data_IF_756071872678
#
_entry.id   IF_756071872678
#
_cell.length_a   1.000
_cell.length_b   1.000
_cell.length_c   1.000
_cell.angle_alpha   90.00
_cell.angle_beta   90.00
_cell.angle_gamma   90.00
#
_symmetry.space_group_name_H-M   'P 1'
#
loop_
_entity.id
_entity.type
_entity.pdbx_description
1 polymer ?
#
# COMPACT_ATOMS: atom_id res chain seq x y z
N UNK A 1 -11.04 -42.46 42.66
CA UNK A 1 -11.61 -41.44 42.60
C UNK A 1 -12.72 -40.69 41.77
N UNK A 2 -13.81 -41.67 42.39
CA UNK A 2 -14.93 -40.47 41.01
C UNK A 2 -15.80 -39.45 41.22
N UNK A 3 -15.97 -39.35 40.43
CA UNK A 3 -16.39 -37.38 39.98
C UNK A 3 -17.92 -38.06 40.45
N UNK A 4 -19.18 -37.41 41.22
CA UNK A 4 -20.15 -37.52 41.36
C UNK A 4 -21.27 -36.69 40.39
N UNK A 5 -22.52 -37.37 39.78
CA UNK A 5 -22.72 -37.25 38.77
C UNK A 5 -24.44 -36.01 38.66
N UNK A 6 -23.57 -34.93 39.93
CA UNK A 6 -24.57 -33.67 40.10
C UNK A 6 -23.96 -32.56 39.17
N UNK A 7 -22.90 -32.21 38.30
CA UNK A 7 -22.86 -31.43 37.41
C UNK A 7 -23.51 -31.48 35.94
N UNK A 8 -24.41 -31.45 36.13
CA UNK A 8 -25.22 -31.07 35.12
C UNK A 8 -26.89 -30.36 35.22
N UNK A 9 -26.74 -29.54 35.25
CA UNK A 9 -27.61 -28.74 34.61
C UNK A 9 -27.05 -26.76 34.37
N UNK A 10 -27.16 -26.43 33.15
CA UNK A 10 -26.62 -24.98 33.27
C UNK A 10 -26.13 -24.41 32.12
N UNK A 11 -26.99 -24.31 30.81
CA UNK A 11 -26.64 -23.96 29.61
C UNK A 11 -26.98 -22.31 30.05
N UNK A 12 -25.63 -21.82 30.29
CA UNK A 12 -25.43 -19.98 30.25
C UNK A 12 -25.63 -19.84 28.47
N UNK A 13 -26.11 -19.31 27.98
CA UNK A 13 -26.38 -18.61 26.70
C UNK A 13 -25.57 -18.05 26.61
N UNK A 14 -24.72 -17.48 25.84
CA UNK A 14 -23.39 -16.50 25.61
C UNK A 14 -23.86 -15.35 25.47
N UNK A 15 -23.48 -14.22 26.39
CA UNK A 15 -24.04 -12.62 26.05
C UNK A 15 -23.25 -12.33 24.60
N UNK A 16 -24.42 -11.81 24.09
CA UNK A 16 -23.38 -11.41 22.43
C UNK A 16 -22.62 -10.54 22.54
N UNK A 17 -21.23 -10.57 21.91
CA UNK A 17 -20.17 -9.50 22.06
C UNK A 17 -20.52 -8.30 21.57
N UNK A 18 -20.30 -7.14 22.22
CA UNK A 18 -21.03 -5.99 21.74
C UNK A 18 -20.95 -5.68 20.31
N UNK A 19 -21.54 -5.49 19.71
CA UNK A 19 -21.36 -4.84 18.13
C UNK A 19 -19.93 -4.59 18.01
N UNK A 20 -19.36 -5.19 16.66
CA UNK A 20 -18.29 -4.82 16.00
C UNK A 20 -17.85 -3.22 15.77
N UNK A 21 -17.11 -2.93 16.43
CA UNK A 21 -16.32 -1.74 17.06
C UNK A 21 -15.52 -1.51 14.61
N UNK A 22 -16.08 -1.89 13.99
CA UNK A 22 -15.99 -2.01 12.40
C UNK A 22 -15.11 -0.45 12.59
N UNK A 23 -14.02 -0.05 12.91
CA UNK A 23 -13.14 0.93 12.36
C UNK A 23 -13.18 0.70 10.74
N UNK A 24 -13.94 1.47 10.83
CA UNK A 24 -13.96 1.63 8.90
C UNK A 24 -12.51 2.61 8.61
N UNK A 25 -11.42 2.17 8.59
CA UNK A 25 -10.72 3.05 7.90
C UNK A 25 -11.15 3.22 6.51
N UNK A 26 -11.68 4.44 6.16
CA UNK A 26 -11.79 5.12 5.06
C UNK A 26 -10.46 5.48 4.53
N UNK A 27 -10.50 4.38 2.91
CA UNK A 27 -9.12 4.32 1.89
C UNK A 27 -9.10 5.88 1.81
N UNK A 28 -8.20 6.86 2.31
CA UNK A 28 -8.09 8.35 1.73
C UNK A 28 -7.31 8.15 0.84
N UNK A 29 -8.16 8.53 -0.19
CA UNK A 29 -7.56 8.40 -2.30
C UNK A 29 -6.51 10.05 -1.42
N UNK A 30 -5.38 10.02 -1.53
CA UNK A 30 -4.37 10.68 -1.95
C UNK A 30 -4.38 11.63 -3.30
N UNK A 31 -4.63 12.98 -3.08
CA UNK A 31 -4.80 13.93 -4.29
C UNK A 31 -3.23 14.05 -4.48
N UNK A 32 -3.00 14.54 -5.14
CA UNK A 32 -1.84 15.39 -5.98
C UNK A 32 -1.49 16.54 -5.80
N UNK A 33 -2.35 17.46 -4.84
CA UNK A 33 -1.78 18.41 -4.43
C UNK A 33 -1.42 18.14 -2.81
N UNK A 34 -1.84 17.39 -2.07
CA UNK A 34 -1.26 16.32 -1.08
C UNK A 34 0.13 15.85 -0.87
N UNK A 35 -0.03 14.97 -2.33
CA UNK A 35 1.59 14.19 -2.39
C UNK A 35 2.56 15.48 -2.61
N UNK A 36 2.21 16.44 -3.57
CA UNK A 36 3.37 17.84 -3.56
C UNK A 36 3.63 18.35 -2.31
N UNK A 37 2.60 18.78 -1.56
CA UNK A 37 2.57 19.20 -0.37
C UNK A 37 3.34 18.68 0.62
N UNK A 38 3.10 17.02 0.90
CA UNK A 38 3.95 16.47 1.84
C UNK A 38 5.51 16.46 0.78
N UNK A 39 5.62 16.31 -0.24
CA UNK A 39 7.30 16.48 -0.75
C UNK A 39 7.82 17.72 -0.05
N UNK A 40 7.25 18.91 -0.52
CA UNK A 40 7.83 20.32 -0.24
C UNK A 40 7.95 20.36 1.41
N UNK A 41 7.39 19.73 2.32
CA UNK A 41 7.51 19.40 3.99
C UNK A 41 8.80 19.14 3.97
N UNK A 42 9.37 17.99 3.25
CA UNK A 42 10.80 16.79 3.46
C UNK A 42 11.65 17.54 2.59
N UNK A 43 11.74 18.72 1.65
CA UNK A 43 12.79 19.45 0.93
C UNK A 43 13.33 20.02 1.91
N UNK A 44 14.88 20.02 1.75
CA UNK A 44 15.77 21.09 2.33
C UNK A 44 15.15 22.72 1.61
N UNK A 45 15.72 23.60 2.52
CA UNK A 45 15.23 25.14 2.45
C UNK A 45 16.00 25.46 1.12
N UNK A 46 16.97 25.00 1.30
CA UNK A 46 17.75 25.48 -0.25
C UNK A 46 17.70 24.97 -1.41
N UNK A 47 17.03 23.95 -1.38
CA UNK A 47 16.52 23.06 -2.22
C UNK A 47 16.34 24.06 -3.54
N UNK A 48 16.56 23.57 -4.91
CA UNK A 48 16.45 23.96 -6.53
C UNK A 48 15.39 23.87 -7.12
N UNK A 49 14.75 24.62 -7.77
CA UNK A 49 13.46 24.67 -8.67
C UNK A 49 13.31 23.06 -9.48
N UNK A 50 14.82 22.61 -9.57
CA UNK A 50 15.05 21.90 -10.86
C UNK A 50 14.89 20.18 -9.79
N UNK A 51 15.60 20.45 -8.45
CA UNK A 51 15.20 19.80 -7.52
C UNK A 51 13.83 19.08 -7.38
N UNK A 52 13.14 19.98 -6.93
CA UNK A 52 11.77 19.99 -7.02
C UNK A 52 11.15 19.05 -8.23
N UNK A 53 11.68 19.53 -9.57
CA UNK A 53 10.86 18.63 -10.75
C UNK A 53 11.39 17.95 -10.13
N UNK A 54 12.40 17.11 -10.63
CA UNK A 54 13.40 15.77 -10.35
C UNK A 54 12.23 14.65 -9.30
N UNK A 55 12.08 14.83 -7.85
CA UNK A 55 11.68 14.51 -7.32
C UNK A 55 10.07 14.06 -7.99
N UNK A 56 9.32 15.77 -8.53
CA UNK A 56 7.98 14.72 -9.03
C UNK A 56 8.06 14.49 -9.96
N UNK A 57 9.24 14.31 -10.91
CA UNK A 57 9.53 13.15 -11.97
C UNK A 57 9.11 11.66 -11.58
N UNK A 58 10.31 11.20 -10.48
CA UNK A 58 10.56 10.22 -10.22
C UNK A 58 9.39 9.72 -9.13
N UNK A 59 8.78 10.78 -8.01
CA UNK A 59 7.11 10.02 -8.12
C UNK A 59 6.09 9.69 -9.17
N UNK A 60 5.97 10.54 -10.26
CA UNK A 60 5.21 10.40 -11.12
C UNK A 60 5.34 8.77 -11.83
N UNK A 61 6.78 8.96 -12.35
CA UNK A 61 7.35 7.57 -12.78
C UNK A 61 7.47 6.47 -11.85
N UNK A 62 7.30 6.35 -10.67
CA UNK A 62 6.77 5.24 -9.73
C UNK A 62 5.19 4.83 -9.88
N UNK A 63 4.21 5.40 -10.01
CA UNK A 63 3.37 5.64 -9.45
C UNK A 63 2.35 5.25 -10.79
N UNK A 64 3.06 5.46 -11.97
CA UNK A 64 2.64 5.01 -13.50
C UNK A 64 2.98 3.20 -13.26
N UNK A 65 4.47 2.97 -13.05
CA UNK A 65 4.62 1.99 -12.88
C UNK A 65 4.07 0.52 -11.99
N UNK A 66 3.59 1.68 -11.08
CA UNK A 66 2.47 0.69 -10.10
C UNK A 66 1.45 0.54 -10.99
N UNK A 67 0.71 1.57 -11.48
CA UNK A 67 -0.48 1.55 -12.26
C UNK A 67 -0.30 0.44 -13.27
N UNK A 68 0.78 0.40 -14.04
CA UNK A 68 1.31 -0.69 -15.14
C UNK A 68 1.27 -1.99 -14.70
N UNK A 69 1.89 -1.88 -13.59
CA UNK A 69 1.71 -3.68 -13.10
C UNK A 69 0.72 -3.92 -12.37
N UNK A 70 -0.49 -3.25 -11.42
CA UNK A 70 -1.92 -3.42 -11.90
C UNK A 70 -2.62 -3.57 -12.87
N UNK A 71 -2.08 -3.06 -13.94
CA UNK A 71 -3.05 -3.25 -15.63
C UNK A 71 -2.67 -4.08 -16.05
N UNK A 72 -1.47 -5.20 -15.70
CA UNK A 72 -0.56 -6.04 -16.47
C UNK A 72 0.33 -5.78 -17.62
N UNK A 73 1.05 -4.65 -17.53
CA UNK A 73 1.81 -3.92 -18.56
C UNK A 73 3.15 -4.01 -18.05
N UNK A 74 3.07 -5.06 -16.73
CA UNK A 74 4.61 -5.06 -16.41
C UNK A 74 5.54 -5.74 -17.43
N UNK A 75 6.89 -6.37 -17.07
CA UNK A 75 7.63 -7.43 -17.94
C UNK A 75 8.18 -7.99 -16.76
N UNK A 76 8.67 -9.35 -17.33
CA UNK A 76 9.12 -9.88 -16.30
C UNK A 76 10.58 -9.94 -16.44
N UNK A 77 11.81 -10.71 -15.63
CA UNK A 77 13.22 -9.90 -15.38
C UNK A 77 13.68 -10.66 -16.76
N UNK A 78 13.29 -11.72 -17.52
CA UNK A 78 13.89 -12.13 -19.02
C UNK A 78 13.63 -11.29 -20.03
N UNK A 79 11.75 -11.02 -19.97
CA UNK A 79 11.46 -10.04 -21.19
C UNK A 79 12.06 -8.76 -21.23
N UNK A 80 12.68 -8.28 -19.90
CA UNK A 80 13.25 -6.82 -19.89
C UNK A 80 14.34 -6.91 -20.18
N UNK A 81 14.94 -8.23 -20.20
CA UNK A 81 16.51 -8.42 -20.36
C UNK A 81 16.84 -7.82 -21.84
N UNK A 82 15.83 -9.03 -22.79
CA UNK A 82 15.72 -9.44 -24.04
C UNK A 82 15.67 -7.85 -25.13
N UNK A 83 14.35 -7.63 -24.16
CA UNK A 83 14.04 -5.61 -24.54
C UNK A 83 15.25 -4.99 -24.82
N UNK A 84 15.76 -5.15 -23.73
CA UNK A 84 16.88 -4.22 -23.56
C UNK A 84 18.25 -4.12 -24.42
N UNK A 85 18.45 -5.55 -24.68
CA UNK A 85 19.91 -5.87 -25.49
C UNK A 85 19.36 -5.38 -27.07
N UNK A 86 18.31 -5.41 -27.19
CA UNK A 86 18.04 -4.35 -28.84
C UNK A 86 18.99 -3.01 -28.92
N UNK A 87 19.37 -2.63 -27.92
CA UNK A 87 19.87 -1.10 -27.51
C UNK A 87 21.17 -1.23 -27.11
N UNK A 88 21.54 -2.50 -26.81
CA UNK A 88 23.06 -2.53 -26.30
C UNK A 88 23.88 -3.31 -27.18
N UNK A 89 23.06 -3.97 -28.24
CA UNK A 89 24.20 -4.08 -29.22
C UNK A 89 24.34 -3.37 -30.28
N UNK A 90 24.57 -1.95 -30.24
CA UNK A 90 25.06 -0.67 -30.77
C UNK A 90 27.02 -0.46 -30.61
#
# INVERSE_FOLDING_TARGET
>A
MDIPDDVRLGVRAPTPPPASVTTTRTPTTRSAKQAVTELLRQLPDDCTLEDIQYHLYVMEKAERGREDIAQGRGYLNNEAKQRLDRWLES
#
